data_IF_012807763108
#
_entry.id   IF_012807763108
#
_cell.length_a   1.000
_cell.length_b   1.000
_cell.length_c   1.000
_cell.angle_alpha   90.00
_cell.angle_beta   90.00
_cell.angle_gamma   90.00
#
_symmetry.space_group_name_H-M   'P 1'
#
loop_
_entity.id
_entity.type
_entity.pdbx_description
1 polymer ?
#
# COMPACT_ATOMS: atom_id res chain seq x y z
N UNK A 1 -9.83 74.79 30.09
CA UNK A 1 -10.24 73.93 30.48
C UNK A 1 -10.16 72.35 30.14
N UNK A 2 -9.94 71.71 29.14
CA UNK A 2 -8.95 70.54 29.46
C UNK A 2 -9.82 69.27 29.49
N UNK A 3 -9.91 68.49 28.55
CA UNK A 3 -8.48 67.66 28.00
C UNK A 3 -9.07 66.29 27.28
N UNK A 4 -8.90 65.48 25.99
CA UNK A 4 -9.05 65.03 25.39
C UNK A 4 -9.21 62.96 25.91
N UNK A 5 -10.02 62.72 25.63
CA UNK A 5 -9.86 61.08 25.82
C UNK A 5 -10.53 60.84 24.56
N UNK A 6 -9.32 60.65 23.46
CA UNK A 6 -9.50 59.30 21.92
C UNK A 6 -9.98 58.02 22.43
N UNK A 7 -11.29 57.81 22.28
CA UNK A 7 -11.28 56.06 22.59
C UNK A 7 -10.84 55.76 21.56
N UNK A 8 -9.71 55.06 21.04
CA UNK A 8 -9.27 54.31 20.24
C UNK A 8 -10.30 53.25 19.78
N UNK A 9 -11.13 52.83 18.86
CA UNK A 9 -11.99 51.45 18.36
C UNK A 9 -10.58 50.77 17.83
N UNK A 10 -10.41 49.70 18.13
CA UNK A 10 -9.56 48.48 17.84
C UNK A 10 -10.65 47.62 17.04
N UNK A 11 -10.69 47.63 15.50
CA UNK A 11 -11.58 47.08 14.96
C UNK A 11 -10.86 45.55 14.27
N UNK A 12 -11.30 44.77 15.55
CA UNK A 12 -10.38 43.06 15.17
C UNK A 12 -11.41 42.36 14.13
N UNK A 13 -10.90 42.40 12.90
CA UNK A 13 -11.66 41.72 11.53
C UNK A 13 -11.23 40.47 11.94
N UNK A 14 -12.30 39.51 11.90
CA UNK A 14 -11.92 38.12 11.88
C UNK A 14 -12.10 37.68 10.43
N UNK A 15 -11.07 37.36 9.97
CA UNK A 15 -11.00 36.78 8.87
C UNK A 15 -11.39 35.53 9.02
N UNK A 16 -12.46 35.23 9.06
CA UNK A 16 -13.13 33.70 8.19
C UNK A 16 -12.67 33.44 6.71
N UNK A 17 -11.12 33.22 7.02
CA UNK A 17 -10.37 32.12 5.95
C UNK A 17 -11.64 30.42 5.79
N UNK A 18 -12.66 30.52 5.47
CA UNK A 18 -13.29 29.49 5.37
C UNK A 18 -12.10 28.51 4.55
N UNK A 19 -11.82 27.05 4.50
CA UNK A 19 -11.29 26.28 3.87
C UNK A 19 -12.23 25.88 2.54
N UNK A 20 -11.72 26.99 1.60
CA UNK A 20 -11.89 26.29 0.29
C UNK A 20 -11.30 24.99 -0.48
N UNK A 21 -12.35 23.88 0.56
CA UNK A 21 -12.03 22.91 -0.69
C UNK A 21 -12.27 23.17 -1.94
N UNK A 22 -10.96 23.05 -2.60
CA UNK A 22 -10.97 23.05 -4.07
C UNK A 22 -11.12 21.93 -4.28
N UNK A 23 -12.63 21.72 -5.32
CA UNK A 23 -12.71 20.77 -5.78
C UNK A 23 -12.43 19.73 -6.47
N UNK A 24 -11.65 18.77 -6.26
CA UNK A 24 -10.53 18.29 -7.11
C UNK A 24 -11.23 17.88 -8.39
N UNK A 25 -11.76 18.54 -9.30
CA UNK A 25 -12.28 18.08 -10.72
C UNK A 25 -10.76 16.62 -11.11
N UNK A 26 -11.55 15.81 -11.07
CA UNK A 26 -10.79 14.35 -11.48
C UNK A 26 -11.58 14.72 -12.85
N UNK A 27 -10.06 14.85 -14.09
CA UNK A 27 -10.59 14.64 -15.48
C UNK A 27 -10.36 13.57 -15.67
N UNK A 28 -11.45 12.37 -16.30
CA UNK A 28 -10.75 11.49 -16.82
C UNK A 28 -11.89 10.06 -16.65
N UNK A 29 -11.52 9.44 -16.91
CA UNK A 29 -12.24 7.97 -16.14
C UNK A 29 -10.93 7.09 -15.20
N UNK A 30 -11.65 7.07 -14.00
CA UNK A 30 -10.71 6.22 -12.68
C UNK A 30 -9.44 5.12 -13.38
N UNK A 31 -8.66 5.36 -12.97
CA UNK A 31 -7.41 4.30 -13.32
C UNK A 31 -7.45 3.48 -13.18
N UNK A 32 -7.84 2.41 -13.82
CA UNK A 32 -8.07 0.98 -13.42
C UNK A 32 -6.70 -0.47 -13.32
N UNK A 33 -6.52 -1.09 -12.33
CA UNK A 33 -5.32 -1.84 -12.46
C UNK A 33 -5.96 -3.45 -12.29
N UNK A 34 -5.54 -4.50 -13.35
CA UNK A 34 -5.95 -5.67 -12.93
C UNK A 34 -5.22 -6.55 -11.90
N UNK A 35 -5.64 -7.11 -11.19
CA UNK A 35 -4.71 -8.38 -10.41
C UNK A 35 -4.65 -9.63 -11.06
N UNK A 36 -3.18 -10.36 -11.50
CA UNK A 36 -2.82 -10.99 -12.10
C UNK A 36 -2.52 -11.91 -10.76
N UNK A 37 -3.24 -13.04 -10.16
CA UNK A 37 -3.42 -13.47 -8.83
C UNK A 37 -3.53 -15.23 -9.05
N UNK A 38 -1.84 -15.56 -9.83
CA UNK A 38 -1.68 -16.80 -10.17
C UNK A 38 -0.44 -17.17 -9.41
N UNK A 39 -0.38 -18.55 -8.82
CA UNK A 39 0.39 -19.18 -8.50
C UNK A 39 1.23 -19.41 -9.79
N UNK A 40 0.43 -20.13 -10.59
CA UNK A 40 1.35 -20.93 -12.07
C UNK A 40 0.90 -19.73 -13.29
N UNK A 41 2.39 -19.78 -13.90
CA UNK A 41 1.95 -18.92 -15.10
C UNK A 41 2.30 -19.51 -16.40
N UNK A 42 0.62 -19.74 -16.85
CA UNK A 42 0.26 -20.90 -17.88
C UNK A 42 0.41 -19.50 -19.02
N UNK A 43 0.21 -20.16 -20.29
CA UNK A 43 0.13 -19.35 -21.88
C UNK A 43 -1.07 -18.62 -21.46
N UNK A 44 -2.10 -19.03 -20.94
CA UNK A 44 -3.57 -18.02 -20.45
C UNK A 44 -2.63 -17.10 -19.77
N UNK A 45 -2.06 -17.36 -18.53
CA UNK A 45 -2.65 -15.99 -17.57
C UNK A 45 -0.99 -14.84 -18.26
N UNK A 46 -0.07 -15.20 -19.07
CA UNK A 46 0.80 -14.68 -20.17
C UNK A 46 -0.11 -13.68 -21.04
N UNK A 47 -0.98 -14.06 -21.67
CA UNK A 47 -2.02 -13.70 -22.58
C UNK A 47 -2.64 -12.82 -21.80
N UNK A 48 -3.04 -12.80 -21.13
CA UNK A 48 -3.97 -12.05 -19.88
C UNK A 48 -3.12 -10.89 -19.67
N UNK A 49 -1.58 -10.26 -19.25
CA UNK A 49 -1.27 -9.51 -19.17
C UNK A 49 -1.26 -8.87 -20.78
N UNK A 50 -1.06 -8.92 -21.51
CA UNK A 50 -1.47 -8.13 -23.02
C UNK A 50 -3.28 -8.00 -23.22
N UNK A 51 -3.99 -9.10 -22.92
CA UNK A 51 -5.27 -7.76 -22.36
C UNK A 51 -5.31 -6.60 -22.00
N UNK A 52 -4.65 -7.01 -20.57
CA UNK A 52 -5.02 -5.90 -19.31
C UNK A 52 -3.85 -4.72 -20.04
N UNK A 53 -2.94 -4.61 -20.94
CA UNK A 53 -2.06 -3.42 -21.77
C UNK A 53 -3.28 -2.58 -22.41
N UNK A 54 -4.45 -3.29 -22.65
CA UNK A 54 -4.94 -2.82 -24.07
C UNK A 54 -6.38 -2.16 -23.29
N UNK A 55 -6.03 -2.17 -21.69
CA UNK A 55 -7.84 -1.97 -21.19
C UNK A 55 -7.40 -1.46 -19.67
N UNK A 56 -6.32 -1.42 -19.45
CA UNK A 56 -5.93 -1.30 -17.68
C UNK A 56 -4.70 -0.37 -17.54
N UNK A 57 -4.85 0.65 -16.86
CA UNK A 57 -3.80 1.66 -16.55
C UNK A 57 -2.44 0.80 -16.35
N UNK A 58 -2.58 -0.08 -15.43
CA UNK A 58 -1.31 -1.34 -15.11
C UNK A 58 -1.72 -3.25 -14.50
N UNK A 59 -0.43 -3.28 -13.88
CA UNK A 59 -1.07 -4.88 -13.46
C UNK A 59 -0.98 -4.58 -11.45
N UNK A 60 -1.29 -5.54 -10.99
CA UNK A 60 -0.78 -6.50 -9.50
C UNK A 60 -0.53 -7.68 -9.53
N UNK A 61 1.04 -7.66 -9.69
CA UNK A 61 0.99 -9.71 -9.34
C UNK A 61 1.24 -9.74 -8.64
N UNK A 62 0.48 -11.11 -8.24
CA UNK A 62 0.67 -11.78 -6.81
C UNK A 62 2.45 -12.11 -6.72
N UNK A 63 3.21 -11.61 -5.76
CA UNK A 63 4.52 -11.77 -5.49
C UNK A 63 4.76 -12.86 -4.65
N UNK A 64 4.00 -13.14 -3.65
CA UNK A 64 4.23 -14.50 -2.61
C UNK A 64 3.15 -13.89 -2.01
N UNK A 65 2.83 -15.27 -0.81
CA UNK A 65 1.48 -15.09 -0.01
C UNK A 65 2.48 -16.07 1.05
N UNK A 66 1.97 -15.58 2.56
CA UNK A 66 2.80 -15.92 3.87
C UNK A 66 1.58 -16.70 4.81
N UNK A 67 1.55 -17.85 5.09
CA UNK A 67 0.96 -18.23 6.34
C UNK A 67 1.44 -18.77 7.23
N UNK A 68 1.14 -18.80 8.14
CA UNK A 68 1.47 -19.18 9.90
C UNK A 68 0.76 -19.53 10.77
N UNK A 69 -0.29 -20.36 10.24
CA UNK A 69 -1.36 -21.22 10.78
C UNK A 69 -0.14 -22.69 11.26
N UNK A 70 0.73 -22.72 10.27
CA UNK A 70 1.61 -24.53 10.99
C UNK A 70 2.92 -24.20 12.11
N UNK A 71 3.57 -25.17 12.20
CA UNK A 71 4.43 -24.80 13.04
C UNK A 71 5.53 -24.06 12.70
N UNK A 72 5.94 -23.98 11.04
CA UNK A 72 6.57 -22.82 10.66
C UNK A 72 5.51 -22.13 9.83
N UNK A 73 6.35 -20.92 8.87
CA UNK A 73 5.96 -20.23 7.98
C UNK A 73 5.34 -21.09 6.97
N UNK A 74 4.49 -20.85 5.98
CA UNK A 74 4.58 -21.33 4.72
C UNK A 74 4.78 -20.21 3.92
N UNK A 75 5.65 -20.27 2.60
CA UNK A 75 5.75 -19.47 1.31
C UNK A 75 5.56 -20.14 0.59
N UNK A 76 4.68 -19.47 -0.07
CA UNK A 76 4.47 -20.23 -1.80
C UNK A 76 4.86 -18.52 -2.72
N UNK A 77 5.40 -18.87 -3.44
CA UNK A 77 6.09 -18.08 -4.40
C UNK A 77 5.36 -18.33 -5.79
N UNK A 78 4.95 -17.62 -6.51
CA UNK A 78 4.43 -17.72 -7.74
C UNK A 78 5.82 -17.88 -8.65
N UNK A 79 5.16 -18.88 -10.28
CA UNK A 79 6.57 -18.96 -10.91
C UNK A 79 6.20 -17.48 -11.98
N UNK A 80 6.10 -16.67 -11.55
CA UNK A 80 6.06 -15.12 -12.39
C UNK A 80 7.28 -15.17 -13.79
N UNK A 81 6.34 -15.29 -15.15
CA UNK A 81 7.39 -15.48 -16.32
C UNK A 81 7.74 -13.58 -16.18
N UNK A 82 9.04 -13.24 -15.75
CA UNK A 82 9.12 -12.01 -15.66
C UNK A 82 9.81 -11.20 -16.98
N UNK A 83 10.01 -12.18 -17.67
CA UNK A 83 10.01 -12.00 -19.10
C UNK A 83 8.99 -11.33 -19.98
N UNK A 84 7.87 -12.31 -19.69
CA UNK A 84 6.54 -12.02 -20.56
C UNK A 84 5.82 -10.08 -19.37
N UNK A 85 6.32 -10.49 -18.32
CA UNK A 85 5.95 -8.76 -17.57
C UNK A 85 7.21 -7.84 -17.85
N UNK A 86 8.32 -8.10 -18.12
CA UNK A 86 8.72 -7.02 -18.82
C UNK A 86 8.44 -6.67 -20.04
N UNK A 87 8.34 -7.41 -21.04
CA UNK A 87 7.96 -7.25 -22.49
C UNK A 87 6.44 -6.46 -22.74
N UNK A 88 5.17 -6.75 -21.86
CA UNK A 88 4.01 -6.92 -21.70
C UNK A 88 3.24 -5.81 -20.87
N UNK A 89 3.96 -5.34 -20.13
CA UNK A 89 3.34 -4.19 -19.17
C UNK A 89 4.57 -3.05 -18.79
N UNK A 90 3.66 -2.13 -19.13
CA UNK A 90 4.87 -1.16 -18.20
C UNK A 90 4.18 -0.34 -17.09
N UNK A 91 3.53 -0.52 -16.42
CA UNK A 91 2.77 -0.16 -15.28
C UNK A 91 2.47 -1.13 -14.36
N UNK A 92 3.42 -1.61 -13.47
CA UNK A 92 3.40 -3.08 -12.71
C UNK A 92 3.81 -2.99 -11.33
N UNK A 93 3.03 -3.56 -10.11
CA UNK A 93 2.62 -3.63 -9.09
C UNK A 93 3.21 -5.23 -8.47
N UNK A 94 3.28 -4.89 -7.29
CA UNK A 94 3.58 -6.24 -6.78
C UNK A 94 2.90 -6.37 -5.14
N UNK A 95 1.79 -7.39 -4.92
CA UNK A 95 1.40 -7.82 -4.08
C UNK A 95 2.20 -9.01 -3.24
N UNK A 96 2.18 -8.51 -2.05
CA UNK A 96 2.74 -9.78 -0.65
C UNK A 96 1.61 -10.11 -0.05
N UNK A 97 0.89 -10.94 0.03
CA UNK A 97 -0.65 -11.37 0.74
C UNK A 97 0.07 -12.46 1.91
N UNK A 98 -0.62 -11.70 3.06
CA UNK A 98 0.11 -12.80 4.74
C UNK A 98 -1.92 -13.24 4.99
N UNK A 99 -1.98 -14.55 5.12
CA UNK A 99 -2.87 -14.85 5.84
C UNK A 99 -2.92 -14.11 6.89
N UNK A 100 -4.49 -14.68 7.41
CA UNK A 100 -5.27 -14.09 8.34
C UNK A 100 -4.05 -14.32 9.84
N UNK A 101 -3.73 -13.38 10.37
CA UNK A 101 -3.25 -13.49 11.96
C UNK A 101 -3.44 -12.93 12.77
N UNK A 102 -3.26 -13.83 14.02
CA UNK A 102 -4.20 -13.22 15.45
C UNK A 102 -2.90 -12.28 16.42
N UNK A 103 -1.46 -12.01 15.48
CA UNK A 103 -0.92 -11.18 16.53
C UNK A 103 -0.06 -12.94 17.36
N UNK A 104 1.17 -12.51 18.01
CA UNK A 104 1.61 -10.80 18.53
C UNK A 104 2.22 -10.18 17.10
N UNK A 105 2.47 -9.23 16.94
CA UNK A 105 3.02 -8.35 15.57
C UNK A 105 4.45 -7.44 16.67
N UNK A 106 5.16 -8.59 16.94
CA UNK A 106 6.70 -7.91 17.25
C UNK A 106 7.82 -7.74 15.80
N UNK A 107 8.23 -6.35 16.37
CA UNK A 107 9.53 -6.42 15.46
C UNK A 107 10.63 -7.13 15.73
N UNK A 108 11.01 -8.34 16.54
CA UNK A 108 11.81 -8.63 16.49
C UNK A 108 11.47 -9.82 16.35
N UNK A 109 10.53 -10.54 16.30
CA UNK A 109 9.90 -12.05 16.06
C UNK A 109 10.52 -12.79 14.58
N UNK A 110 10.42 -13.82 14.22
CA UNK A 110 10.51 -14.57 13.51
C UNK A 110 9.20 -14.80 12.18
N UNK A 111 8.38 -14.21 12.47
CA UNK A 111 7.19 -13.67 11.48
C UNK A 111 7.54 -12.24 10.56
N UNK A 112 7.95 -11.08 11.36
CA UNK A 112 8.34 -10.07 11.32
C UNK A 112 9.63 -10.04 9.98
N UNK A 113 10.42 -11.09 10.62
CA UNK A 113 11.33 -11.21 9.60
C UNK A 113 11.38 -12.11 8.14
N UNK A 114 10.23 -13.04 8.56
CA UNK A 114 9.69 -13.74 7.13
C UNK A 114 9.48 -12.84 6.35
N UNK A 115 8.72 -12.02 6.88
CA UNK A 115 7.83 -10.87 5.93
C UNK A 115 8.75 -9.84 5.06
N UNK A 116 9.72 -9.15 6.05
CA UNK A 116 10.48 -8.34 5.10
C UNK A 116 11.84 -9.45 5.05
N UNK A 117 12.28 -9.88 4.65
CA UNK A 117 13.06 -10.81 4.00
C UNK A 117 12.33 -11.17 2.32
N UNK A 118 10.94 -12.25 2.34
CA UNK A 118 10.30 -11.79 1.64
C UNK A 118 9.66 -10.67 0.51
N UNK A 119 9.57 -9.52 1.09
CA UNK A 119 9.47 -8.26 0.99
C UNK A 119 10.58 -7.83 -0.25
N UNK A 120 11.93 -8.07 0.65
CA UNK A 120 13.20 -7.93 -0.11
C UNK A 120 13.34 -8.32 -1.30
N UNK A 121 13.04 -9.96 -0.94
CA UNK A 121 13.40 -10.55 -2.04
C UNK A 121 12.57 -10.48 -3.13
N UNK A 122 11.39 -10.35 -3.14
CA UNK A 122 10.15 -9.98 -4.47
C UNK A 122 10.85 -8.34 -4.99
N UNK A 123 11.78 -7.74 -4.22
CA UNK A 123 12.35 -6.25 -5.20
C UNK A 123 13.46 -6.82 -5.69
N UNK A 124 13.69 -7.22 -4.71
CA UNK A 124 15.27 -8.13 -5.72
C UNK A 124 15.37 -9.06 -7.04
N UNK A 125 14.11 -9.50 -6.81
CA UNK A 125 13.81 -10.03 -7.79
C UNK A 125 13.63 -9.99 -8.95
N UNK A 126 12.31 -8.76 -9.13
CA UNK A 126 12.06 -7.81 -10.12
C UNK A 126 12.68 -6.74 -10.36
N UNK A 127 13.87 -6.66 -9.73
CA UNK A 127 14.84 -5.49 -10.31
C UNK A 127 16.26 -6.51 -11.02
N UNK A 128 16.51 -7.52 -10.50
CA UNK A 128 17.35 -8.57 -11.31
C UNK A 128 16.70 -8.91 -12.42
N UNK A 129 15.28 -8.98 -13.12
CA UNK A 129 14.77 -9.29 -14.01
C UNK A 129 14.32 -7.81 -14.96
N UNK A 130 15.10 -6.59 -14.66
CA UNK A 130 14.54 -5.15 -15.50
C UNK A 130 13.49 -4.80 -15.12
N UNK A 131 12.01 -5.21 -14.06
CA UNK A 131 11.18 -4.96 -14.06
C UNK A 131 11.06 -3.60 -13.41
N UNK A 132 10.47 -2.66 -13.33
CA UNK A 132 10.49 -1.96 -12.76
C UNK A 132 8.67 -1.94 -11.92
N UNK A 133 8.85 -2.60 -10.14
CA UNK A 133 7.82 -2.07 -9.54
C UNK A 133 7.65 -0.75 -9.20
N UNK A 134 5.93 -0.08 -9.60
CA UNK A 134 6.11 1.15 -8.95
C UNK A 134 5.28 1.17 -8.07
N UNK A 135 4.63 -0.12 -7.20
CA UNK A 135 3.62 0.10 -6.35
C UNK A 135 4.09 -1.39 -5.26
N UNK A 136 4.30 -1.16 -4.31
CA UNK A 136 4.44 -2.58 -3.17
C UNK A 136 3.19 -2.56 -2.70
N UNK A 137 2.39 -3.62 -2.64
CA UNK A 137 0.84 -4.15 -1.93
C UNK A 137 0.85 -4.71 -0.61
N UNK A 138 0.78 -4.40 0.96
CA UNK A 138 1.07 -5.44 1.78
C UNK A 138 -0.71 -5.96 1.83
N UNK A 139 -0.94 -6.82 1.35
CA UNK A 139 -2.26 -7.39 1.45
C UNK A 139 -2.08 -8.54 2.72
N UNK A 140 -2.73 -7.56 3.73
CA UNK A 140 -2.98 -8.60 5.04
C UNK A 140 -4.46 -7.47 5.45
N UNK A 141 -5.63 -8.88 5.71
CA UNK A 141 -6.67 -8.13 6.17
C UNK A 141 -6.94 -8.44 8.18
N UNK A 142 -5.56 -7.29 8.50
CA UNK A 142 -5.67 -7.15 9.90
C UNK A 142 -7.30 -7.37 10.77
N UNK A 143 -7.20 -8.18 11.85
CA UNK A 143 -7.93 -7.62 12.72
C UNK A 143 -8.44 -6.18 13.35
N UNK A 144 -9.56 -5.72 13.45
CA UNK A 144 -9.78 -4.23 13.87
C UNK A 144 -9.22 -4.30 15.40
N UNK A 145 -9.30 -4.81 16.58
CA UNK A 145 -8.56 -5.37 17.47
C UNK A 145 -6.57 -5.24 17.69
N UNK A 146 -6.37 -5.45 16.71
CA UNK A 146 -5.39 -5.09 16.16
C UNK A 146 -4.56 -4.41 15.60
N UNK A 147 -5.59 -3.35 14.89
CA UNK A 147 -4.58 -2.40 14.41
C UNK A 147 -3.34 -1.23 14.97
N UNK A 148 -3.71 -1.10 15.97
CA UNK A 148 -2.77 -0.92 16.62
C UNK A 148 -0.68 -1.20 16.84
N UNK A 149 -1.50 -2.82 17.01
CA UNK A 149 -0.09 -3.31 17.04
C UNK A 149 0.26 -3.45 15.47
N UNK A 150 -0.67 -3.34 14.09
CA UNK A 150 -0.27 -4.09 13.22
C UNK A 150 0.69 -2.29 12.33
N UNK A 151 0.58 -1.84 13.41
CA UNK A 151 1.25 -0.71 12.67
C UNK A 151 2.89 -0.81 12.79
N UNK A 152 3.43 -1.93 13.63
CA UNK A 152 4.51 -2.50 13.64
C UNK A 152 5.18 -2.82 13.00
N UNK A 153 4.85 -4.05 12.02
CA UNK A 153 4.90 -4.32 10.54
C UNK A 153 4.75 -3.12 9.43
N UNK A 154 3.89 -2.26 9.62
CA UNK A 154 4.03 -1.70 8.87
C UNK A 154 5.05 -0.16 8.30
N UNK A 155 5.53 0.07 9.96
CA UNK A 155 6.92 0.84 10.36
C UNK A 155 8.01 0.55 9.85
N UNK A 156 8.16 -1.25 10.44
CA UNK A 156 9.53 -2.01 9.86
C UNK A 156 9.28 -2.06 8.06
N UNK A 157 8.32 -3.01 7.41
CA UNK A 157 8.34 -2.42 5.76
C UNK A 157 8.55 -1.12 5.42
N UNK A 158 8.35 0.23 5.81
CA UNK A 158 8.44 1.07 4.76
C UNK A 158 9.79 1.43 4.32
N UNK A 159 10.74 1.69 5.28
CA UNK A 159 11.95 1.51 5.01
C UNK A 159 12.53 0.26 3.73
N UNK A 160 12.03 -0.36 3.99
CA UNK A 160 12.46 -1.68 3.17
C UNK A 160 12.02 -1.64 1.83
N UNK A 161 10.54 -1.21 1.36
CA UNK A 161 9.93 -0.50 0.09
C UNK A 161 10.21 0.12 -0.51
N UNK A 162 11.16 1.18 0.09
CA UNK A 162 11.30 2.40 -0.39
C UNK A 162 12.48 2.57 -1.13
N UNK A 163 12.33 3.16 -2.34
CA UNK A 163 11.68 4.21 -3.01
C UNK A 163 10.20 4.34 -3.54
N UNK A 164 9.75 2.94 -3.79
CA UNK A 164 9.05 2.55 -3.87
C UNK A 164 7.37 2.73 -3.09
N UNK A 165 6.03 3.17 -3.91
CA UNK A 165 5.20 3.06 -3.63
C UNK A 165 4.76 2.39 -2.52
N UNK A 166 4.56 2.74 -1.52
CA UNK A 166 3.80 1.59 -0.16
C UNK A 166 2.27 1.48 0.14
N UNK A 167 1.96 0.70 -0.16
CA UNK A 167 0.12 0.78 -0.35
C UNK A 167 -0.09 -0.72 0.11
N UNK A 168 -1.15 -1.06 1.23
CA UNK A 168 -1.76 -1.61 2.39
C UNK A 168 -3.55 -1.99 1.64
N UNK A 169 -3.58 -3.19 2.60
CA UNK A 169 -5.03 -3.53 2.49
C UNK A 169 -5.82 -2.61 3.54
N UNK A 170 -7.22 -1.87 3.19
CA UNK A 170 -7.69 -1.44 4.23
C UNK A 170 -9.27 -1.98 3.78
N UNK A 171 -9.70 -2.19 5.24
CA UNK A 171 -10.88 -2.64 4.94
C UNK A 171 -12.18 -1.07 5.41
N UNK A 172 -13.40 -1.27 5.36
CA UNK A 172 -14.27 -0.26 5.31
C UNK A 172 -14.32 -0.38 7.11
N UNK A 173 -14.61 -1.16 7.60
CA UNK A 173 -14.51 -1.31 9.43
C UNK A 173 -13.95 -0.49 9.69
N UNK A 174 -12.34 -0.29 9.18
CA UNK A 174 -11.18 0.25 9.96
C UNK A 174 -11.40 2.20 10.11
N UNK A 175 -12.01 2.75 9.07
CA UNK A 175 -12.33 4.14 8.86
C UNK A 175 -12.56 4.52 10.62
N UNK A 176 -13.48 4.26 10.64
CA UNK A 176 -14.21 4.67 12.23
C UNK A 176 -12.93 4.17 13.48
N UNK A 177 -11.99 3.72 13.35
CA UNK A 177 -11.09 3.13 14.44
C UNK A 177 -10.14 4.22 14.46
N UNK A 178 -9.82 4.72 15.92
CA UNK A 178 -8.75 5.74 16.55
C UNK A 178 -7.47 5.11 15.81
N UNK A 179 -7.05 4.07 15.24
CA UNK A 179 -5.88 3.73 15.07
C UNK A 179 -5.68 3.93 13.76
N UNK A 180 -6.55 4.02 12.53
CA UNK A 180 -6.43 4.27 11.42
C UNK A 180 -5.88 5.33 11.13
N UNK A 181 -5.87 6.85 11.10
CA UNK A 181 -5.00 7.55 10.51
C UNK A 181 -3.53 7.29 10.95
N UNK A 182 -3.28 6.45 12.23
CA UNK A 182 -1.88 6.04 12.12
C UNK A 182 -1.10 5.20 11.30
N UNK A 183 -1.42 4.15 11.06
CA UNK A 183 -1.90 3.00 9.95
C UNK A 183 -1.06 3.88 8.85
N UNK A 184 -2.24 4.44 7.92
CA UNK A 184 -2.12 5.47 6.99
C UNK A 184 -1.12 6.30 6.65
N UNK A 185 -0.76 6.77 7.72
CA UNK A 185 0.75 7.95 7.73
C UNK A 185 1.83 6.49 7.79
N UNK A 186 1.95 5.56 7.67
CA UNK A 186 2.92 4.26 7.02
C UNK A 186 3.44 4.22 5.75
N UNK A 187 2.04 4.58 4.94
CA UNK A 187 1.97 3.78 3.82
C UNK A 187 1.28 4.94 2.79
N UNK A 188 1.56 4.97 1.92
CA UNK A 188 1.62 6.32 0.50
C UNK A 188 -0.20 5.73 -0.14
N UNK A 189 -0.89 4.76 0.25
CA UNK A 189 -2.28 4.74 0.04
C UNK A 189 -2.51 3.26 0.66
#
# INVERSE_FOLDING_TARGET
>A
MNLKAITICCATVFAFTGCNRSDVNVLGPLPQRGYVWQREWTPAVIDSLRQAKRRMSGVVLLGAEISFGGKSPEIVKPSIDWEAVRRQTQHCSIALRVAPFGGPFRADDARTRVITDVAKQLLDDARAHDVKIEEFQFDFDCAQKNLASYHTWLSILRPIVHPIRFVMTVLPAWLDEPEFLSLIRETDG
#
